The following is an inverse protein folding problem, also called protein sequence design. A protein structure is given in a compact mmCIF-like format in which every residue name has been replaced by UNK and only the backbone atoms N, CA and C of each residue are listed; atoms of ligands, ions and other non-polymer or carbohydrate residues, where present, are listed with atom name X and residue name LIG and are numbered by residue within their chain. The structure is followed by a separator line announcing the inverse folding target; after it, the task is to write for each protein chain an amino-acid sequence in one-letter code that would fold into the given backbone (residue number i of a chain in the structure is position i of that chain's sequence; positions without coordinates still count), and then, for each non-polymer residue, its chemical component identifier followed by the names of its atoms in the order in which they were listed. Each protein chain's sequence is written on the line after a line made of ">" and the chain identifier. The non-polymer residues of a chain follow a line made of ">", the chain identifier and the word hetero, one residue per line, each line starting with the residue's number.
data_IF_550786625531
#
_entry.id   IF_550786625531
#
_cell.length_a   1.000
_cell.length_b   1.000
_cell.length_c   1.000
_cell.angle_alpha   90.00
_cell.angle_beta   90.00
_cell.angle_gamma   90.00
#
_symmetry.space_group_name_H-M   'P 1'
#
loop_
_entity.id
_entity.type
_entity.pdbx_description
1 polymer ?
#
# COMPACT_ATOMS: atom_id res chain seq x y z
N UNK A 1 20.09 -0.07 -13.65
CA UNK A 1 19.68 -1.00 -11.92
C UNK A 1 18.20 -0.46 -11.41
N UNK A 2 17.22 -1.76 -12.03
CA UNK A 2 15.83 -1.14 -12.19
C UNK A 2 15.23 -2.26 -11.07
N UNK A 3 15.82 -1.71 -10.08
CA UNK A 3 14.74 -1.90 -8.54
C UNK A 3 13.11 -1.66 -8.96
N UNK A 4 12.60 -1.60 -10.04
CA UNK A 4 11.40 -1.92 -9.86
C UNK A 4 10.35 -3.34 -9.49
N UNK A 5 11.50 -3.51 -8.54
CA UNK A 5 10.08 -4.90 -7.36
C UNK A 5 9.11 -3.87 -6.54
N UNK A 6 8.11 -3.49 -7.35
CA UNK A 6 6.86 -3.08 -6.96
C UNK A 6 6.85 -3.55 -5.53
N UNK A 7 7.24 -3.34 -4.18
CA UNK A 7 6.92 -3.82 -2.76
C UNK A 7 5.94 -3.82 -2.87
N UNK A 8 4.97 -4.34 -1.77
CA UNK A 8 3.68 -4.41 -1.97
C UNK A 8 3.82 -3.39 -0.91
N UNK A 9 2.97 -2.45 -1.25
CA UNK A 9 2.49 -1.50 -0.19
C UNK A 9 1.61 -1.36 1.42
N UNK A 10 2.24 -1.87 2.20
CA UNK A 10 1.84 -2.58 3.44
C UNK A 10 1.56 -1.18 3.98
N UNK A 11 0.01 -1.53 4.60
CA UNK A 11 -0.83 -0.04 5.28
C UNK A 11 -0.90 -1.02 6.91
N UNK A 12 -0.72 -0.11 7.64
CA UNK A 12 -0.55 -0.49 9.25
C UNK A 12 -1.07 0.61 10.23
N UNK A 13 -1.39 0.59 11.37
CA UNK A 13 -2.18 1.42 12.30
C UNK A 13 -1.01 2.31 12.72
N UNK A 14 -1.45 3.55 13.38
CA UNK A 14 0.04 3.95 13.32
C UNK A 14 -0.57 5.18 14.47
N UNK A 15 -0.09 5.03 16.15
CA UNK A 15 -0.59 6.06 17.05
C UNK A 15 0.16 7.39 16.63
N UNK A 16 -1.11 8.32 17.08
CA UNK A 16 -0.61 9.61 16.98
C UNK A 16 -0.63 10.15 17.98
N UNK A 17 -0.27 11.52 18.30
CA UNK A 17 -0.77 12.41 19.66
C UNK A 17 -1.95 12.38 19.89
N UNK A 18 -3.03 11.95 19.46
CA UNK A 18 -4.33 12.10 19.65
C UNK A 18 -5.00 11.24 18.25
N UNK A 19 -5.50 10.17 18.92
CA UNK A 19 -6.43 8.88 18.34
C UNK A 19 -5.26 8.41 17.58
N UNK A 20 -5.50 7.76 16.39
CA UNK A 20 -4.88 6.85 15.18
C UNK A 20 -5.13 7.19 13.74
N UNK A 21 -3.76 6.41 13.32
CA UNK A 21 -3.95 6.70 11.17
C UNK A 21 -3.48 5.38 11.08
N UNK A 22 -3.80 5.26 9.68
CA UNK A 22 -3.30 4.12 8.85
C UNK A 22 -2.43 4.74 8.27
N UNK A 23 -1.19 4.22 8.38
CA UNK A 23 0.06 4.59 7.71
C UNK A 23 0.90 3.40 7.05
N UNK A 24 1.90 3.65 5.96
CA UNK A 24 2.36 3.54 4.91
C UNK A 24 3.91 3.87 4.90
N UNK A 25 5.02 2.93 4.27
CA UNK A 25 6.15 3.31 3.64
C UNK A 25 5.84 3.75 2.42
N UNK A 26 6.52 5.09 1.80
CA UNK A 26 6.90 5.14 0.63
C UNK A 26 8.09 5.73 0.15
N UNK A 27 8.73 5.19 -1.22
CA UNK A 27 10.23 5.92 -1.45
C UNK A 27 10.02 7.35 -2.19
N UNK A 28 10.77 8.35 -1.81
CA UNK A 28 10.66 9.93 -2.45
C UNK A 28 12.24 10.05 -2.55
N UNK A 29 12.34 10.52 -3.43
CA UNK A 29 13.90 10.70 -3.54
C UNK A 29 15.02 9.96 -3.63
N UNK A 30 14.58 8.86 -3.73
CA UNK A 30 15.11 7.36 -2.73
C UNK A 30 15.47 7.48 -1.33
N UNK A 31 14.82 8.46 -0.95
CA UNK A 31 14.01 8.19 1.05
C UNK A 31 12.92 7.86 0.85
N UNK A 32 13.42 6.38 1.80
CA UNK A 32 11.79 6.05 2.51
C UNK A 32 11.18 6.85 3.28
N UNK A 33 10.03 6.97 3.55
CA UNK A 33 9.75 8.16 4.46
C UNK A 33 8.33 7.16 4.40
N UNK A 34 7.56 7.57 5.97
CA UNK A 34 6.29 6.92 6.70
C UNK A 34 5.23 7.99 6.19
N UNK A 35 4.24 7.36 5.56
CA UNK A 35 3.20 8.41 4.77
C UNK A 35 1.92 8.31 5.83
N UNK A 36 1.40 9.32 6.87
CA UNK A 36 0.49 9.27 7.41
C UNK A 36 -0.88 10.00 6.45
N UNK A 37 -1.73 8.32 6.62
CA UNK A 37 -3.09 8.72 5.71
C UNK A 37 -4.29 8.49 6.46
N UNK A 38 -5.03 7.75 6.20
CA UNK A 38 -6.44 8.18 7.01
C UNK A 38 -6.79 8.10 8.43
N UNK A 39 -6.93 9.04 9.21
CA UNK A 39 -7.14 9.28 10.38
C UNK A 39 -8.01 8.53 11.13
N UNK A 40 -8.23 7.93 12.21
CA UNK A 40 -9.07 7.14 12.89
C UNK A 40 -8.91 7.24 14.82
N UNK A 41 -10.13 7.08 15.07
CA UNK A 41 -10.21 7.59 16.51
C UNK A 41 -9.79 6.26 17.72
N UNK A 42 -10.03 5.12 16.87
CA UNK A 42 -9.19 3.66 17.78
C UNK A 42 -8.40 2.95 16.88
N UNK A 43 -7.23 1.72 17.72
CA UNK A 43 -7.04 0.77 17.03
C UNK A 43 -7.66 0.16 16.08
N UNK A 44 -8.65 -0.37 16.40
CA UNK A 44 -9.65 -1.23 15.69
C UNK A 44 -9.33 -0.67 14.46
N UNK A 45 -9.89 0.62 14.31
CA UNK A 45 -10.88 1.17 12.77
C UNK A 45 -9.10 1.03 12.06
N UNK A 46 -8.19 1.60 12.93
CA UNK A 46 -7.36 1.97 12.06
C UNK A 46 -6.65 0.63 11.47
N UNK A 47 -6.36 -0.80 11.96
CA UNK A 47 -6.37 -2.00 12.17
C UNK A 47 -7.29 -2.65 10.80
N UNK A 48 -8.12 -2.65 10.95
CA UNK A 48 -9.77 -3.06 10.07
C UNK A 48 -9.25 -2.31 8.51
N UNK A 49 -8.97 -1.05 8.64
CA UNK A 49 -8.31 -0.37 7.36
C UNK A 49 -7.83 -0.20 6.52
N UNK A 50 -6.86 -0.73 7.35
CA UNK A 50 -5.18 -1.49 6.97
C UNK A 50 -5.69 -2.53 6.36
N UNK A 51 -6.14 -3.69 7.01
CA UNK A 51 -6.20 -4.62 6.50
C UNK A 51 -7.24 -4.56 4.99
N UNK A 52 -8.55 -3.66 5.40
CA UNK A 52 -9.10 -3.42 3.85
C UNK A 52 -7.93 -3.26 2.74
N UNK A 53 -7.23 -1.89 3.48
CA UNK A 53 -6.61 -1.78 1.92
C UNK A 53 -5.07 -2.45 1.42
N UNK A 54 -4.85 -3.49 2.62
CA UNK A 54 -3.89 -4.58 1.75
C UNK A 54 -4.41 -5.16 1.23
N UNK A 55 -5.68 -6.04 1.52
CA UNK A 55 -6.22 -6.74 0.64
C UNK A 55 -6.65 -6.41 -0.77
N UNK A 56 -6.64 -4.83 -0.78
CA UNK A 56 -6.90 -4.19 -2.51
C UNK A 56 -6.16 -3.93 -3.12
N UNK A 57 -5.31 -3.23 -2.32
CA UNK A 57 -3.48 -3.48 -2.85
C UNK A 57 -3.07 -5.05 -3.61
N UNK A 58 -3.49 -5.67 -2.75
CA UNK A 58 -3.12 -7.29 -3.37
C UNK A 58 -3.92 -7.94 -4.88
N UNK A 59 -5.36 -7.80 -4.79
CA UNK A 59 -6.29 -7.71 -5.73
C UNK A 59 -6.02 -6.84 -6.62
N UNK A 60 -5.87 -5.47 -6.38
CA UNK A 60 -5.35 -4.77 -7.53
C UNK A 60 -4.05 -5.07 -8.43
N UNK A 61 -3.68 -5.50 -7.55
CA UNK A 61 -1.80 -5.67 -8.20
C UNK A 61 -2.41 -7.29 -9.31
N UNK A 62 -2.82 -8.03 -8.67
CA UNK A 62 -3.10 -9.44 -9.59
C UNK A 62 -3.57 -9.03 -10.30
N UNK A 63 -4.71 -7.98 -10.79
CA UNK A 63 -5.64 -7.44 -11.62
C UNK A 63 -4.82 -7.13 -12.90
N UNK A 64 -3.61 -6.52 -12.54
CA UNK A 64 -2.85 -5.37 -13.44
C UNK A 64 -1.72 -6.59 -13.89
N UNK A 65 -1.08 -7.75 -13.23
CA UNK A 65 -0.36 -8.49 -13.64
C UNK A 65 -1.26 -9.58 -14.58
N UNK A 66 -2.49 -10.04 -15.10
CA UNK A 66 -3.50 -10.64 -15.51
C UNK A 66 -3.66 -9.82 -16.60
N UNK A 67 -3.75 -8.19 -16.55
CA UNK A 67 -4.06 -7.18 -17.75
C UNK A 67 -2.73 -7.42 -18.94
N UNK A 68 -1.09 -7.62 -17.83
CA UNK A 68 -0.07 -7.32 -18.59
C UNK A 68 0.37 -8.59 -19.68
N UNK A 69 -0.06 -9.68 -19.12
CA UNK A 69 -0.04 -11.17 -19.94
C UNK A 69 -0.91 -10.79 -21.26
N UNK A 70 -2.02 -10.29 -22.05
CA UNK A 70 -2.13 -10.76 -23.13
C UNK A 70 -1.85 -9.79 -24.39
N UNK A 71 -0.92 -8.81 -23.86
CA UNK A 71 0.08 -8.03 -25.15
C UNK A 71 1.10 -8.59 -25.57
N UNK A 72 1.61 -9.74 -25.36
CA UNK A 72 2.78 -10.80 -26.00
C UNK A 72 3.02 -11.54 -26.92
N UNK A 73 2.35 -11.43 -27.81
CA UNK A 73 1.82 -12.09 -28.78
C UNK A 73 1.66 -11.16 -30.54
N UNK A 74 2.38 -10.56 -30.95
CA UNK A 74 2.52 -10.43 -33.00
C UNK A 74 3.93 -10.08 -32.99
N UNK A 75 4.24 -10.58 -33.87
CA UNK A 75 5.73 -10.06 -34.51
C UNK A 75 6.85 -10.90 -33.98
#
# INVERSE_FOLDING_TARGET
>A
MNENTTKETLYYPRKMRIGWCVAHEVTAAGVKIERYGIKCRTYAEAFDRAAKLNNENRAGKAAVNESASEGGGQL
#
